data_IF_852552448485
#
_entry.id   IF_852552448485
#
_cell.length_a   1.000
_cell.length_b   1.000
_cell.length_c   1.000
_cell.angle_alpha   90.00
_cell.angle_beta   90.00
_cell.angle_gamma   90.00
#
_symmetry.space_group_name_H-M   'P 1'
#
loop_
_entity.id
_entity.type
_entity.pdbx_description
1 polymer ?
#
# COMPACT_ATOMS: atom_id res chain seq x y z
N UNK A 1 18.63 13.86 1.88
CA UNK A 1 17.78 12.11 1.10
C UNK A 1 16.67 12.12 1.27
N UNK A 2 16.25 11.52 0.06
CA UNK A 2 14.69 11.60 0.15
C UNK A 2 14.39 10.27 0.06
N UNK A 3 13.52 9.34 0.47
CA UNK A 3 13.35 7.82 0.85
C UNK A 3 11.48 7.71 0.93
N UNK A 4 11.28 7.20 0.13
CA UNK A 4 10.18 6.55 0.02
C UNK A 4 9.86 4.69 0.71
N UNK A 5 8.88 5.05 1.51
CA UNK A 5 9.20 3.74 2.23
C UNK A 5 8.36 3.41 3.03
N UNK A 6 8.29 1.73 2.44
CA UNK A 6 6.99 0.71 3.04
C UNK A 6 7.51 0.28 4.07
N UNK A 7 5.89 0.39 4.48
CA UNK A 7 5.81 0.10 5.90
C UNK A 7 5.04 -1.03 5.82
N UNK A 8 4.86 -1.84 5.25
CA UNK A 8 3.91 -3.39 5.30
C UNK A 8 2.47 -2.75 5.50
N UNK A 9 1.78 -4.14 6.08
CA UNK A 9 0.45 -4.02 5.60
C UNK A 9 -0.31 -3.29 6.69
N UNK A 10 0.45 -2.96 8.04
CA UNK A 10 0.03 -1.97 8.79
C UNK A 10 0.66 -2.06 9.98
N UNK A 11 1.02 -3.22 10.83
CA UNK A 11 1.47 -3.67 12.33
C UNK A 11 2.79 -3.25 12.48
N UNK A 12 3.76 -2.80 13.32
CA UNK A 12 5.08 -2.18 13.05
C UNK A 12 6.11 -3.69 13.33
N UNK A 13 5.50 -4.99 13.44
CA UNK A 13 6.20 -6.32 12.95
C UNK A 13 6.88 -6.34 11.86
N UNK A 14 5.87 -6.14 10.88
CA UNK A 14 5.76 -6.17 9.13
C UNK A 14 6.90 -5.39 8.80
N UNK A 15 7.55 -4.14 9.46
CA UNK A 15 8.61 -3.45 8.87
C UNK A 15 9.84 -3.67 8.62
N UNK A 16 10.32 -3.80 7.59
CA UNK A 16 11.69 -4.00 7.04
C UNK A 16 12.92 -2.92 8.50
N UNK A 17 13.84 -4.02 8.69
CA UNK A 17 14.79 -3.13 9.58
C UNK A 17 15.24 -1.78 9.01
N UNK A 18 15.91 -1.91 7.86
CA UNK A 18 16.12 -0.97 7.01
C UNK A 18 14.62 0.41 6.71
N UNK A 19 13.86 0.28 6.38
CA UNK A 19 12.65 1.13 6.88
C UNK A 19 13.03 1.49 8.34
N UNK A 20 12.05 0.62 9.31
CA UNK A 20 12.07 1.02 10.49
C UNK A 20 13.55 2.09 10.86
N UNK A 21 15.31 1.86 10.63
CA UNK A 21 16.31 3.19 10.75
C UNK A 21 16.24 4.00 9.83
N UNK A 22 15.56 3.79 9.01
CA UNK A 22 15.15 5.14 8.45
C UNK A 22 14.51 6.33 8.68
N UNK A 23 13.42 5.37 9.05
CA UNK A 23 11.83 6.23 9.45
C UNK A 23 12.70 6.70 10.94
N UNK A 24 13.50 6.52 12.07
CA UNK A 24 13.62 6.73 13.47
C UNK A 24 15.33 7.50 12.91
N UNK A 25 15.98 7.87 11.56
CA UNK A 25 16.62 8.71 11.51
C UNK A 25 16.50 10.06 10.38
N UNK A 26 15.36 10.02 9.94
CA UNK A 26 14.96 11.40 9.01
C UNK A 26 14.54 12.51 10.04
N UNK A 27 14.77 13.65 9.63
CA UNK A 27 14.17 14.48 9.94
C UNK A 27 13.08 14.73 10.00
N UNK A 28 12.12 14.72 8.93
CA UNK A 28 10.69 14.53 8.29
C UNK A 28 10.23 13.66 8.18
N UNK A 29 9.09 13.20 8.70
CA UNK A 29 8.27 11.89 8.11
C UNK A 29 6.99 12.47 7.83
N UNK A 30 6.62 12.24 6.52
CA UNK A 30 5.58 12.50 5.99
C UNK A 30 4.70 11.58 5.73
N UNK A 31 3.64 11.26 5.64
CA UNK A 31 2.41 10.58 5.59
C UNK A 31 1.06 10.59 5.80
N UNK A 32 0.02 9.85 5.27
CA UNK A 32 -1.35 9.99 5.85
C UNK A 32 -1.23 9.89 7.30
N UNK A 33 -2.49 10.30 8.25
CA UNK A 33 -3.13 10.03 9.20
C UNK A 33 -2.48 9.00 9.85
N UNK A 34 -3.22 7.25 9.41
CA UNK A 34 -3.07 6.49 9.81
C UNK A 34 -1.57 5.83 9.25
N UNK A 35 -1.00 5.71 9.01
CA UNK A 35 0.58 5.50 8.95
C UNK A 35 1.59 6.18 9.48
N UNK A 36 1.22 7.67 9.91
CA UNK A 36 1.87 8.64 10.81
C UNK A 36 1.42 8.19 12.20
N UNK A 37 -0.09 7.49 12.86
CA UNK A 37 -0.40 6.84 13.81
C UNK A 37 -0.04 6.17 14.30
N UNK A 38 0.00 4.99 13.53
CA UNK A 38 0.77 3.44 13.48
C UNK A 38 2.15 3.66 14.24
N UNK A 39 2.67 4.85 13.39
CA UNK A 39 4.28 4.24 14.10
C UNK A 39 4.59 5.81 15.02
N UNK A 40 3.66 6.44 15.09
CA UNK A 40 4.01 7.70 16.29
C UNK A 40 5.33 7.50 17.10
N UNK A 41 5.04 6.35 18.26
CA UNK A 41 6.65 5.78 19.02
C UNK A 41 7.81 5.52 18.24
N UNK A 42 8.01 5.48 17.06
CA UNK A 42 8.95 4.89 16.13
C UNK A 42 9.73 6.07 15.60
N UNK A 43 8.68 7.49 15.06
CA UNK A 43 9.20 8.04 14.25
C UNK A 43 9.60 9.64 15.76
N UNK A 44 10.95 9.31 15.59
CA UNK A 44 11.71 10.67 15.90
C UNK A 44 12.13 12.15 15.34
N UNK A 45 12.00 12.33 14.33
CA UNK A 45 12.08 13.42 13.16
C UNK A 45 10.46 14.64 13.40
N UNK A 46 10.36 15.27 12.72
CA UNK A 46 9.11 15.97 12.73
C UNK A 46 8.01 15.00 11.47
N UNK A 47 6.93 14.87 12.42
CA UNK A 47 5.74 14.57 11.71
C UNK A 47 4.82 15.36 11.16
N UNK A 48 4.50 14.88 9.65
CA UNK A 48 3.72 15.59 8.55
C UNK A 48 2.64 14.38 8.09
N UNK A 49 1.44 15.30 8.52
CA UNK A 49 0.39 14.50 7.97
C UNK A 49 -0.23 15.01 6.62
N UNK A 50 -0.42 14.51 5.65
CA UNK A 50 -1.11 14.68 4.53
C UNK A 50 -2.21 14.65 4.35
N UNK A 51 -3.42 15.25 3.63
CA UNK A 51 -4.43 14.48 2.88
C UNK A 51 -4.40 14.23 1.66
N UNK A 52 -3.41 14.55 0.82
CA UNK A 52 -3.27 13.87 -0.98
C UNK A 52 -1.99 13.89 -1.32
N UNK A 53 -1.86 13.28 -2.52
CA UNK A 53 -0.35 13.32 -2.99
C UNK A 53 0.26 14.07 -3.56
N UNK A 54 -0.29 15.46 -3.75
CA UNK A 54 0.34 16.81 -4.17
C UNK A 54 0.67 17.78 -2.94
N UNK A 55 0.26 17.56 -1.61
CA UNK A 55 0.99 17.54 -0.71
C UNK A 55 2.12 16.92 -0.22
N UNK A 56 2.36 16.15 -0.85
CA UNK A 56 3.83 14.59 -0.55
C UNK A 56 4.93 15.80 -1.21
N UNK A 57 4.40 16.13 -2.51
CA UNK A 57 5.14 16.67 -3.44
C UNK A 57 5.76 18.00 -3.29
N UNK A 58 4.76 18.86 -2.83
CA UNK A 58 5.08 20.08 -1.80
C UNK A 58 6.23 20.26 -0.87
N UNK A 59 5.73 19.04 0.23
CA UNK A 59 6.84 19.05 0.92
C UNK A 59 8.34 18.57 0.47
N UNK A 60 8.57 17.69 -0.75
CA UNK A 60 9.70 17.33 -1.05
C UNK A 60 10.15 17.84 -1.98
N UNK A 61 9.53 18.96 -2.23
CA UNK A 61 10.41 20.39 -3.03
C UNK A 61 11.07 21.36 -2.52
N UNK A 62 10.45 21.69 -1.19
CA UNK A 62 10.42 22.94 0.10
C UNK A 62 11.37 22.18 1.17
N UNK A 63 11.43 21.10 1.66
CA UNK A 63 12.02 20.82 2.88
C UNK A 63 13.84 20.45 2.60
N UNK A 64 15.05 20.65 3.21
CA UNK A 64 16.04 20.13 3.49
C UNK A 64 16.53 19.46 4.28
N UNK A 65 17.15 18.72 3.99
CA UNK A 65 17.74 17.09 5.23
C UNK A 65 17.43 15.66 4.60
N UNK A 66 17.10 14.92 5.44
CA UNK A 66 16.63 13.53 5.34
C UNK A 66 14.96 13.10 5.26
N UNK A 67 13.80 12.89 4.48
CA UNK A 67 13.12 12.81 4.32
C UNK A 67 12.18 11.68 4.24
N UNK A 68 11.82 10.78 4.87
CA UNK A 68 10.54 9.77 4.90
C UNK A 68 9.54 10.05 4.42
N UNK A 69 8.78 9.44 2.91
CA UNK A 69 7.38 9.17 3.00
C UNK A 69 7.05 7.64 2.71
N UNK A 70 6.36 7.89 3.96
CA UNK A 70 5.34 6.48 4.41
C UNK A 70 4.34 5.96 3.11
N UNK A 71 4.84 4.88 2.58
CA UNK A 71 4.32 4.28 1.81
C UNK A 71 3.26 2.62 2.09
N UNK A 72 1.59 2.81 2.68
CA UNK A 72 1.24 1.17 3.01
C UNK A 72 1.74 0.48 2.28
N UNK A 73 1.91 -0.66 2.76
CA UNK A 73 2.26 -1.88 1.72
C UNK A 73 3.85 -1.60 1.33
N UNK A 74 3.63 -1.93 -0.26
CA UNK A 74 4.80 -1.62 -0.78
C UNK A 74 4.67 -0.39 -1.59
N UNK A 75 5.80 0.45 -1.85
CA UNK A 75 5.61 1.80 -2.65
C UNK A 75 5.36 1.22 -4.03
N UNK A 76 6.13 0.27 -4.26
CA UNK A 76 5.98 -0.35 -6.17
C UNK A 76 4.76 -0.83 -6.53
N UNK A 77 3.73 -1.34 -5.61
CA UNK A 77 2.96 -2.58 -5.83
C UNK A 77 1.73 -1.51 -5.63
N UNK A 78 0.93 -0.82 -6.62
CA UNK A 78 -0.08 0.59 -6.98
C UNK A 78 0.21 0.74 -5.77
N UNK A 79 1.74 1.25 -5.60
CA UNK A 79 1.57 2.65 -4.67
C UNK A 79 1.96 4.06 -4.89
N UNK A 80 2.61 4.79 -4.18
CA UNK A 80 2.66 5.97 -4.58
C UNK A 80 4.04 6.08 -5.30
N UNK A 81 5.11 5.58 -5.43
CA UNK A 81 6.29 5.70 -6.22
C UNK A 81 5.94 5.85 -7.74
N UNK A 82 5.11 5.19 -8.34
CA UNK A 82 4.65 5.66 -9.51
C UNK A 82 4.27 7.25 -9.60
N UNK A 83 3.43 7.75 -8.89
CA UNK A 83 3.13 9.30 -8.85
C UNK A 83 4.13 9.96 -8.80
N UNK A 84 4.90 9.61 -7.56
CA UNK A 84 6.00 10.43 -7.27
C UNK A 84 6.98 10.60 -8.55
N UNK A 85 7.92 9.28 -9.09
CA UNK A 85 7.93 9.14 -10.50
C UNK A 85 7.96 9.94 -11.73
N UNK A 86 6.85 10.17 -11.82
CA UNK A 86 6.25 11.12 -12.89
C UNK A 86 6.23 12.29 -12.66
N UNK A 87 6.22 12.70 -11.27
CA UNK A 87 5.48 13.98 -10.85
C UNK A 87 6.45 14.57 -10.14
N UNK A 88 8.18 13.89 -9.94
CA UNK A 88 9.57 14.65 -9.57
C UNK A 88 10.52 14.21 -9.84
N UNK A 89 11.02 15.63 -10.10
CA UNK A 89 12.61 15.32 -10.79
C UNK A 89 13.66 15.20 -9.91
N UNK A 90 13.65 15.46 -8.94
CA UNK A 90 15.27 15.19 -7.89
C UNK A 90 15.14 13.97 -7.10
N UNK A 91 16.45 13.59 -7.27
CA UNK A 91 16.97 11.75 -6.76
C UNK A 91 15.90 11.17 -5.44
N UNK A 92 15.33 10.40 -5.42
CA UNK A 92 14.78 9.62 -3.97
C UNK A 92 15.25 8.22 -3.81
N UNK A 93 15.13 7.32 -2.80
CA UNK A 93 15.69 6.25 -3.04
C UNK A 93 13.89 5.52 -2.53
N UNK A 94 13.97 4.21 -2.94
CA UNK A 94 12.74 3.40 -2.65
C UNK A 94 13.19 1.87 -1.81
N UNK A 95 12.33 2.23 -0.50
CA UNK A 95 12.85 1.01 0.71
C UNK A 95 11.35 0.08 0.25
N UNK A 96 11.58 -1.22 -0.17
CA UNK A 96 10.67 -1.64 -0.46
C UNK A 96 9.63 -2.65 0.96
N UNK A 97 8.47 -2.67 0.81
CA UNK A 97 7.45 -3.31 2.10
C UNK A 97 6.97 -4.47 1.82
N UNK A 98 6.03 -4.94 2.67
CA UNK A 98 5.67 -6.16 2.71
C UNK A 98 3.88 -5.80 2.39
N UNK A 99 3.67 -6.17 1.13
CA UNK A 99 2.07 -5.68 0.65
C UNK A 99 0.97 -6.46 1.31
N UNK A 100 -0.20 -6.04 1.37
CA UNK A 100 -1.02 -6.59 2.06
C UNK A 100 -1.44 -7.94 1.37
N UNK A 101 -1.73 -8.07 0.14
CA UNK A 101 -1.37 -9.02 -0.42
C UNK A 101 -0.46 -10.42 0.03
N UNK A 102 0.43 -10.03 0.03
CA UNK A 102 1.67 -11.11 0.81
C UNK A 102 1.30 -11.42 2.00
N UNK A 103 0.94 -10.59 2.88
CA UNK A 103 0.58 -10.95 4.33
C UNK A 103 -0.80 -12.04 4.35
N UNK A 104 -2.15 -11.36 3.24
CA UNK A 104 -3.32 -12.43 3.42
C UNK A 104 -3.03 -13.81 3.17
N UNK A 105 -2.26 -13.71 1.61
CA UNK A 105 -1.70 -15.50 1.05
C UNK A 105 -0.51 -15.84 1.90
N UNK A 106 -0.05 -15.02 3.05
CA UNK A 106 0.85 -16.14 4.10
C UNK A 106 0.17 -16.86 5.21
N UNK A 107 -1.56 -15.73 5.41
CA UNK A 107 -1.83 -15.94 6.51
C UNK A 107 -3.16 -17.42 6.06
N UNK A 108 -3.23 -17.53 4.72
CA UNK A 108 -4.28 -18.10 4.31
C UNK A 108 -3.67 -19.58 3.31
N UNK A 109 -2.28 -19.61 3.89
CA UNK A 109 -1.96 -20.44 3.46
C UNK A 109 -1.64 -20.74 1.57
N UNK A 110 -1.81 -19.33 0.84
CA UNK A 110 -2.15 -19.44 -0.92
C UNK A 110 -0.88 -19.13 -1.00
N UNK A 111 -0.23 -19.93 -2.29
CA UNK A 111 0.83 -19.85 -2.97
C UNK A 111 0.12 -18.69 -4.09
N UNK A 112 1.10 -17.30 -4.04
CA UNK A 112 0.70 -16.60 -5.52
C UNK A 112 1.11 -16.32 -6.40
N UNK A 113 2.19 -17.69 -6.92
CA UNK A 113 2.78 -17.46 -7.89
C UNK A 113 1.76 -18.31 -9.61
N UNK A 114 2.09 -17.11 -10.47
CA UNK A 114 0.78 -17.61 -11.40
C UNK A 114 -0.37 -16.78 -11.19
N UNK A 115 -0.60 -16.05 -9.96
CA UNK A 115 -1.88 -15.43 -9.59
C UNK A 115 -1.77 -13.88 -10.23
N UNK A 116 -2.91 -13.41 -11.14
CA UNK A 116 -2.76 -11.99 -11.88
C UNK A 116 -3.65 -11.22 -10.59
N UNK A 117 -2.45 -10.07 -10.45
CA UNK A 117 -2.46 -9.47 -9.46
C UNK A 117 -2.85 -7.99 -10.05
N UNK A 118 -4.21 -7.25 -9.62
CA UNK A 118 -4.80 -6.60 -10.38
C UNK A 118 -5.31 -5.22 -8.63
N UNK A 119 -5.52 -4.09 -9.25
CA UNK A 119 -6.26 -3.15 -8.48
C UNK A 119 -7.48 -2.43 -8.28
N UNK A 120 -8.49 -2.17 -8.19
CA UNK A 120 -9.30 -1.66 -8.01
C UNK A 120 -9.60 -0.19 -7.38
N UNK A 121 -8.53 0.19 -6.68
CA UNK A 121 -8.29 0.85 -5.88
C UNK A 121 -7.80 2.68 -6.26
N UNK A 122 -8.70 3.48 -6.85
CA UNK A 122 -8.34 4.23 -7.45
C UNK A 122 -8.45 4.45 -9.12
N UNK A 123 -8.72 2.94 -9.03
CA UNK A 123 -8.11 2.89 -11.24
C UNK A 123 -9.74 1.78 -11.61
N UNK A 124 -10.06 2.05 -13.29
CA UNK A 124 -10.36 1.45 -13.79
C UNK A 124 -9.76 0.14 -14.80
N UNK A 125 -10.14 -0.73 -13.76
CA UNK A 125 -9.43 -2.47 -14.43
C UNK A 125 -10.48 -3.21 -14.84
N UNK A 126 -10.48 -4.02 -16.14
CA UNK A 126 -11.17 -4.97 -16.67
C UNK A 126 -11.27 -6.15 -15.37
N UNK A 127 -11.48 -5.96 -14.07
CA UNK A 127 -11.77 -6.89 -12.89
C UNK A 127 -12.24 -8.11 -13.77
N UNK A 128 -13.58 -8.46 -14.65
CA UNK A 128 -14.50 -9.31 -14.80
C UNK A 128 -13.51 -10.08 -15.90
N UNK A 129 -12.51 -9.56 -16.87
CA UNK A 129 -11.91 -9.99 -17.97
C UNK A 129 -10.90 -10.85 -17.34
N UNK A 130 -10.12 -10.42 -16.09
CA UNK A 130 -9.54 -10.60 -15.50
C UNK A 130 -10.20 -11.93 -14.85
N UNK A 131 -10.62 -11.82 -14.35
CA UNK A 131 -11.13 -13.31 -12.97
C UNK A 131 -11.39 -14.27 -14.21
N UNK A 132 -12.63 -14.07 -15.81
CA UNK A 132 -12.28 -15.32 -16.31
C UNK A 132 -11.35 -15.59 -17.10
N UNK A 133 -10.38 -15.07 -17.50
CA UNK A 133 -8.98 -15.58 -17.62
C UNK A 133 -7.94 -16.15 -16.87
N UNK A 134 -7.94 -16.44 -15.61
CA UNK A 134 -7.06 -16.81 -14.99
C UNK A 134 -7.69 -17.42 -13.67
N UNK A 135 -7.03 -18.69 -13.17
CA UNK A 135 -7.78 -19.35 -12.13
C UNK A 135 -7.06 -19.10 -10.96
N UNK A 136 -6.68 -18.30 -10.86
CA UNK A 136 -6.30 -16.80 -9.37
C UNK A 136 -6.17 -15.78 -9.27
N UNK A 137 -7.18 -14.66 -9.00
CA UNK A 137 -7.06 -13.59 -9.09
C UNK A 137 -6.80 -13.06 -7.80
N UNK A 138 -5.93 -11.52 -7.13
CA UNK A 138 -5.64 -11.05 -5.92
C UNK A 138 -6.25 -9.70 -6.35
N UNK A 139 -7.27 -8.79 -5.93
CA UNK A 139 -7.32 -7.61 -5.85
C UNK A 139 -7.37 -6.90 -5.16
N UNK A 140 -6.59 -5.63 -5.17
CA UNK A 140 -6.77 -4.34 -3.89
C UNK A 140 -8.21 -3.25 -4.01
N UNK A 141 -8.97 -3.76 -3.12
CA UNK A 141 -10.51 -2.37 -3.37
C UNK A 141 -10.10 -1.04 -2.47
N UNK A 142 -11.03 -0.50 -3.09
CA UNK A 142 -11.46 0.69 -2.32
C UNK A 142 -12.88 1.00 -2.09
N UNK A 143 -13.80 2.01 -1.14
CA UNK A 143 -14.69 2.11 -1.17
C UNK A 143 -16.21 2.76 -2.32
N UNK A 144 -14.99 2.68 -3.68
CA UNK A 144 -16.38 2.54 -4.52
C UNK A 144 -16.54 0.62 -4.91
N UNK A 145 -15.31 0.28 -5.00
CA UNK A 145 -14.89 -1.21 -5.48
C UNK A 145 -14.89 -2.17 -4.32
N UNK A 146 -15.77 -2.06 -3.55
CA UNK A 146 -15.70 -3.18 -2.05
C UNK A 146 -15.96 -4.42 -2.71
N UNK A 147 -14.87 -5.42 -1.81
CA UNK A 147 -15.76 -6.84 -1.82
C UNK A 147 -16.70 -7.16 -2.18
N UNK A 148 -17.95 -6.66 -1.55
CA UNK A 148 -19.56 -7.12 -1.92
C UNK A 148 -19.93 -6.68 -3.15
N UNK A 149 -19.74 -5.36 -3.97
CA UNK A 149 -19.50 -4.68 -5.38
C UNK A 149 -19.14 -5.88 -6.31
N UNK A 150 -17.80 -6.35 -5.95
CA UNK A 150 -17.28 -7.23 -6.90
C UNK A 150 -17.98 -8.88 -6.76
N UNK A 151 -18.40 -9.05 -5.52
CA UNK A 151 -19.17 -10.45 -5.58
C UNK A 151 -20.26 -10.16 -6.19
N UNK A 152 -20.98 -8.95 -6.11
CA UNK A 152 -22.51 -9.00 -6.88
C UNK A 152 -22.23 -8.72 -8.87
N UNK A 153 -21.01 -8.37 -9.13
CA UNK A 153 -20.65 -8.49 -10.29
C UNK A 153 -20.34 -9.63 -10.70
N UNK A 154 -19.87 -10.90 -10.17
CA UNK A 154 -19.62 -12.09 -10.38
C UNK A 154 -20.96 -13.16 -10.15
N UNK A 155 -21.77 -12.60 -9.22
CA UNK A 155 -22.72 -13.70 -9.12
C UNK A 155 -23.74 -13.19 -10.95
N UNK A 156 -23.60 -12.28 -10.72
CA UNK A 156 -24.56 -11.25 -12.09
C UNK A 156 -24.14 -12.16 -13.59
N UNK A 157 -22.61 -12.53 -13.33
CA UNK A 157 -22.08 -13.22 -14.86
C UNK A 157 -22.22 -14.89 -14.39
N UNK A 158 -22.96 -15.46 -13.59
CA UNK A 158 -22.63 -16.93 -13.48
C UNK A 158 -20.92 -17.06 -13.07
N UNK A 159 -20.83 -16.30 -12.53
CA UNK A 159 -18.91 -17.02 -11.79
C UNK A 159 -18.95 -17.84 -10.52
N UNK A 160 -18.71 -19.00 -10.77
CA UNK A 160 -18.33 -19.97 -9.58
C UNK A 160 -17.61 -20.26 -8.72
N UNK A 161 -17.09 -19.04 -7.63
CA UNK A 161 -15.62 -19.42 -7.28
C UNK A 161 -15.67 -19.43 -5.41
N UNK A 162 -14.37 -19.08 -5.20
CA UNK A 162 -13.93 -18.92 -3.90
C UNK A 162 -13.69 -17.58 -3.61
N UNK A 163 -14.03 -17.26 -2.83
CA UNK A 163 -13.75 -15.25 -2.29
C UNK A 163 -12.99 -15.43 -0.93
N UNK A 164 -11.88 -14.28 -1.23
CA UNK A 164 -11.20 -14.95 0.92
C UNK A 164 -10.90 -13.16 0.29
N UNK A 165 -11.66 -12.66 1.46
CA UNK A 165 -11.38 -10.71 1.79
C UNK A 165 -10.79 -10.73 2.79
N UNK A 166 -9.77 -9.70 2.73
CA UNK A 166 -9.00 -9.39 3.78
C UNK A 166 -9.02 -7.85 4.67
N UNK A 167 -9.50 -7.71 5.60
CA UNK A 167 -9.42 -6.06 5.99
C UNK A 167 -9.13 -6.17 6.98
N UNK A 168 -8.83 -4.47 7.50
CA UNK A 168 -7.71 -3.90 7.98
C UNK A 168 -6.28 -5.10 8.64
N UNK A 169 -5.51 -5.47 7.81
CA UNK A 169 -4.40 -6.27 7.86
C UNK A 169 -3.55 -6.02 8.58
N UNK A 170 -3.57 -7.05 9.02
CA UNK A 170 -1.83 -6.85 10.46
C UNK A 170 -2.79 -5.93 11.73
N UNK A 171 -3.40 -5.19 11.54
CA UNK A 171 -4.36 -4.11 12.69
C UNK A 171 -4.68 -4.95 13.68
N UNK A 172 -5.20 -4.73 15.11
CA UNK A 172 -5.84 -5.11 15.86
C UNK A 172 -7.64 -5.72 15.53
N UNK A 173 -8.32 -4.83 14.40
CA UNK A 173 -9.30 -5.19 14.05
C UNK A 173 -9.70 -5.69 12.76
N UNK A 174 -8.43 -6.44 12.66
CA UNK A 174 -7.88 -7.61 11.47
C UNK A 174 -9.23 -8.49 11.08
N UNK A 175 -9.71 -8.39 10.30
CA UNK A 175 -11.14 -9.48 9.45
C UNK A 175 -10.92 -10.35 8.19
#
# INVERSE_FOLDING_TARGET
MIYIVGIGPGHVDYILKKAENIIKNSDYVIGFSRSIDTLESMIKGKKIKVNNLKEILTYMENLEGDISILASGDPLFYGIADYISKNFNRNFEVIPGISSFQYLTAKTKRVWNKTFLGSMHGREEKFLEHVKNNCKTIWLTDNKNTPKSLCEILIKNNINCTIIVGENLSYEDER
#
